data_IF_725968941983
#
_entry.id   IF_725968941983
#
_cell.length_a   1.000
_cell.length_b   1.000
_cell.length_c   1.000
_cell.angle_alpha   90.00
_cell.angle_beta   90.00
_cell.angle_gamma   90.00
#
_symmetry.space_group_name_H-M   'P 1'
#
loop_
_entity.id
_entity.type
_entity.pdbx_description
1 polymer ?
#
# COMPACT_ATOMS: atom_id res chain seq x y z
N UNK A 1 24.95 -16.18 -44.61
CA UNK A 1 24.61 -14.71 -43.86
C UNK A 1 22.77 -14.66 -43.49
N UNK A 2 22.47 -14.14 -42.70
CA UNK A 2 21.21 -14.14 -41.65
C UNK A 2 21.40 -15.59 -40.37
N UNK A 3 21.45 -15.36 -39.69
CA UNK A 3 21.25 -15.43 -38.36
C UNK A 3 20.09 -14.59 -38.29
N UNK A 4 18.45 -15.30 -38.18
CA UNK A 4 17.86 -14.38 -37.75
C UNK A 4 17.89 -14.23 -36.05
N UNK A 5 18.26 -13.31 -35.67
CA UNK A 5 17.94 -12.68 -34.13
C UNK A 5 16.50 -12.55 -34.01
N UNK A 6 15.89 -13.77 -33.09
CA UNK A 6 14.76 -14.29 -32.34
C UNK A 6 15.29 -12.97 -31.13
N UNK A 7 14.53 -11.74 -31.21
CA UNK A 7 14.05 -11.04 -30.63
C UNK A 7 13.21 -11.43 -29.74
N UNK A 8 13.77 -11.99 -28.23
CA UNK A 8 12.79 -12.36 -27.07
C UNK A 8 12.72 -11.26 -26.33
N UNK A 9 11.73 -10.65 -26.49
CA UNK A 9 10.88 -9.22 -25.98
C UNK A 9 9.36 -9.80 -25.11
N UNK A 10 10.45 -10.95 -24.21
CA UNK A 10 9.53 -11.14 -23.15
C UNK A 10 9.36 -9.99 -22.31
N UNK A 11 7.93 -10.02 -22.36
CA UNK A 11 7.72 -8.58 -21.35
C UNK A 11 7.96 -9.24 -19.84
N UNK A 12 8.89 -9.08 -19.76
CA UNK A 12 9.47 -9.03 -17.87
C UNK A 12 8.69 -8.62 -17.09
N UNK A 13 7.77 -9.81 -16.67
CA UNK A 13 7.32 -9.33 -15.25
C UNK A 13 7.71 -8.34 -14.25
N UNK A 14 7.27 -7.42 -13.38
CA UNK A 14 7.63 -6.33 -12.33
C UNK A 14 8.08 -7.48 -11.60
N UNK A 15 9.23 -6.08 -11.01
CA UNK A 15 10.01 -6.92 -9.38
C UNK A 15 8.51 -7.43 -8.63
N UNK A 16 7.58 -7.09 -8.56
CA UNK A 16 6.66 -7.55 -7.73
C UNK A 16 5.74 -8.74 -8.25
N UNK A 17 5.97 -9.62 -9.53
CA UNK A 17 5.61 -10.70 -9.91
C UNK A 17 4.14 -10.69 -10.76
N UNK A 18 3.63 -11.96 -10.99
CA UNK A 18 2.04 -11.74 -11.44
C UNK A 18 1.28 -11.28 -10.35
N UNK A 19 1.76 -11.33 -9.14
CA UNK A 19 0.44 -10.55 -8.22
C UNK A 19 0.76 -9.22 -8.06
N UNK A 20 1.84 -8.24 -8.08
CA UNK A 20 1.90 -6.83 -8.33
C UNK A 20 1.01 -6.32 -9.70
N UNK A 21 1.13 -7.00 -11.31
CA UNK A 21 0.90 -6.87 -12.38
C UNK A 21 -1.05 -7.17 -11.98
N UNK A 22 -1.60 -7.82 -11.67
CA UNK A 22 -2.99 -8.42 -11.42
C UNK A 22 -4.00 -7.38 -10.38
N UNK A 23 -2.88 -6.64 -9.30
CA UNK A 23 -3.43 -5.74 -8.58
C UNK A 23 -3.04 -4.16 -9.10
N UNK A 24 -1.90 -3.99 -10.21
CA UNK A 24 -2.14 -2.70 -10.67
C UNK A 24 -2.90 -2.52 -12.11
N UNK A 25 -3.74 -4.14 -12.26
CA UNK A 25 -4.89 -4.28 -13.08
C UNK A 25 -6.29 -3.41 -12.85
N UNK A 26 -6.31 -3.56 -11.61
CA UNK A 26 -7.49 -3.38 -10.85
C UNK A 26 -7.68 -1.83 -10.76
N UNK A 27 -6.78 -0.92 -11.13
CA UNK A 27 -6.70 0.86 -11.13
C UNK A 27 -7.07 1.08 -12.91
N UNK A 28 -6.80 -0.01 -13.43
CA UNK A 28 -7.09 0.66 -14.55
C UNK A 28 -8.49 -0.09 -15.99
N UNK A 29 -8.68 -0.95 -15.29
CA UNK A 29 -10.05 -2.35 -15.71
C UNK A 29 -11.10 -1.51 -15.74
N UNK A 30 -12.36 -1.45 -16.79
CA UNK A 30 -13.44 -1.23 -16.58
C UNK A 30 -14.14 -2.02 -16.38
N UNK A 31 -13.73 -3.38 -17.07
CA UNK A 31 -14.91 -3.91 -16.66
C UNK A 31 -15.14 -4.62 -15.49
N UNK A 32 -16.27 -4.38 -14.67
CA UNK A 32 -16.77 -4.91 -13.33
C UNK A 32 -16.43 -6.57 -13.24
N UNK A 33 -16.63 -7.78 -14.16
CA UNK A 33 -16.60 -9.15 -14.12
C UNK A 33 -15.11 -9.23 -14.23
N UNK A 34 -14.52 -9.04 -14.87
CA UNK A 34 -13.15 -9.05 -14.71
C UNK A 34 -12.41 -8.59 -13.33
N UNK A 35 -12.84 -6.97 -12.96
CA UNK A 35 -12.41 -6.96 -12.08
C UNK A 35 -12.49 -7.94 -10.77
N UNK A 36 -14.06 -8.08 -10.40
CA UNK A 36 -14.32 -9.81 -9.72
C UNK A 36 -13.44 -10.86 -9.26
N UNK A 37 -13.29 -11.06 -10.98
CA UNK A 37 -12.71 -12.76 -11.26
C UNK A 37 -10.78 -12.11 -10.72
N UNK A 38 -10.07 -11.00 -11.15
CA UNK A 38 -9.33 -11.14 -10.66
C UNK A 38 -9.03 -10.76 -9.42
N UNK A 39 -9.70 -10.02 -8.58
CA UNK A 39 -10.28 -10.35 -7.22
C UNK A 39 -10.23 -11.73 -6.52
N UNK A 40 -11.03 -12.30 -7.21
CA UNK A 40 -11.00 -13.96 -6.41
C UNK A 40 -9.68 -14.83 -6.83
N UNK A 41 -9.11 -14.16 -8.08
CA UNK A 41 -8.21 -15.03 -8.02
C UNK A 41 -7.12 -14.76 -7.61
N UNK A 42 -6.78 -13.51 -7.25
CA UNK A 42 -5.69 -13.17 -5.88
C UNK A 42 -6.03 -13.51 -4.48
N UNK A 43 -7.39 -13.84 -3.86
CA UNK A 43 -8.07 -14.14 -2.68
C UNK A 43 -7.45 -15.51 -2.81
N UNK A 44 -7.82 -16.06 -3.66
CA UNK A 44 -7.60 -17.79 -4.09
C UNK A 44 -6.05 -18.58 -3.75
N UNK A 45 -5.54 -17.41 -4.14
CA UNK A 45 -4.30 -16.97 -4.15
C UNK A 45 -3.07 -17.34 -2.73
N UNK A 46 -3.91 -16.09 -2.15
CA UNK A 46 -3.08 -15.86 -1.07
C UNK A 46 -3.87 -17.02 -0.05
N UNK A 47 -4.58 -17.24 0.06
CA UNK A 47 -5.60 -18.56 0.33
C UNK A 47 -4.48 -19.61 0.77
N UNK A 48 -4.04 -20.39 -0.82
CA UNK A 48 -3.31 -21.08 -1.05
C UNK A 48 -1.82 -21.10 -0.62
N UNK A 49 -1.43 -19.74 0.08
CA UNK A 49 0.06 -19.78 -0.44
C UNK A 49 0.22 -19.04 1.00
N UNK A 50 -0.58 -18.71 2.02
CA UNK A 50 -0.57 -17.57 3.24
C UNK A 50 0.47 -18.30 3.97
N UNK A 51 0.36 -19.73 4.55
CA UNK A 51 1.55 -20.40 5.20
C UNK A 51 3.15 -20.36 4.90
N UNK A 52 3.28 -19.89 3.25
CA UNK A 52 4.57 -20.27 2.88
C UNK A 52 4.92 -19.29 2.41
N UNK A 53 4.40 -17.84 1.64
CA UNK A 53 4.49 -17.08 1.75
C UNK A 53 3.78 -15.57 2.43
N UNK A 54 3.66 -15.45 3.63
CA UNK A 54 3.49 -14.69 4.39
C UNK A 54 3.86 -13.40 3.96
N UNK A 55 5.36 -13.50 4.50
CA UNK A 55 6.63 -12.36 4.18
C UNK A 55 6.11 -11.67 3.07
N UNK A 56 6.22 -12.28 1.87
CA UNK A 56 6.07 -11.89 0.05
C UNK A 56 4.91 -10.77 0.25
N UNK A 57 3.81 -11.60 0.80
CA UNK A 57 2.18 -11.08 0.86
C UNK A 57 2.02 -9.53 1.36
N UNK A 58 2.69 -9.66 2.64
CA UNK A 58 2.65 -8.35 3.49
C UNK A 58 4.07 -7.42 3.02
N UNK A 59 4.74 -7.56 2.70
CA UNK A 59 5.65 -7.02 1.70
C UNK A 59 4.98 -6.14 0.41
N UNK A 60 4.61 -7.07 -0.34
CA UNK A 60 3.56 -6.61 -1.68
C UNK A 60 2.46 -5.69 -1.43
N UNK A 61 1.93 -5.97 0.07
CA UNK A 61 0.81 -5.11 0.63
C UNK A 61 1.46 -3.80 0.78
N UNK A 62 2.65 -4.23 1.66
CA UNK A 62 3.03 -2.56 1.74
C UNK A 62 3.69 -1.81 1.11
N UNK A 63 4.48 -2.22 -0.16
CA UNK A 63 4.44 -1.28 -1.09
C UNK A 63 3.83 -0.55 -1.80
N UNK A 64 2.15 -1.64 -1.96
CA UNK A 64 1.14 -0.61 -2.84
C UNK A 64 0.82 0.58 -1.88
N UNK A 65 0.92 0.19 -0.47
CA UNK A 65 0.25 1.23 0.55
C UNK A 65 1.08 2.09 0.85
N UNK A 66 2.31 1.95 0.40
CA UNK A 66 3.71 3.13 0.80
C UNK A 66 3.71 4.15 -0.33
N UNK A 67 3.68 3.69 -1.70
CA UNK A 67 3.56 4.25 -3.16
C UNK A 67 3.01 5.53 -3.36
N UNK A 68 1.86 5.68 -2.27
CA UNK A 68 1.00 6.69 -2.29
C UNK A 68 1.74 7.94 -1.70
N UNK A 69 2.73 7.97 -0.59
CA UNK A 69 3.38 8.78 0.17
C UNK A 69 3.85 9.54 -0.45
N UNK A 70 4.59 9.57 -1.63
CA UNK A 70 5.28 10.34 -2.80
C UNK A 70 4.01 11.10 -3.60
N UNK A 71 3.34 10.75 -3.56
CA UNK A 71 2.40 11.18 -4.12
C UNK A 71 1.32 12.71 -3.57
N UNK A 72 0.87 11.94 -2.25
CA UNK A 72 -0.12 12.69 -1.53
C UNK A 72 0.63 13.90 -0.38
N UNK A 73 2.42 13.74 -0.62
CA UNK A 73 3.06 15.15 0.00
C UNK A 73 3.32 16.18 -0.91
N UNK A 74 3.21 15.42 -2.47
CA UNK A 74 3.14 16.72 -3.33
C UNK A 74 1.77 17.76 -3.73
N UNK A 75 1.04 17.13 -2.98
CA UNK A 75 -0.33 18.07 -3.11
C UNK A 75 -0.03 19.07 -1.94
N UNK A 76 0.27 18.72 -0.81
CA UNK A 76 0.18 19.44 0.25
C UNK A 76 1.31 20.65 0.54
N UNK A 77 2.44 20.54 -0.72
CA UNK A 77 3.08 21.54 -0.99
C UNK A 77 2.99 23.26 -2.05
N UNK A 78 2.04 22.39 -3.14
CA UNK A 78 0.92 23.40 -3.54
C UNK A 78 0.14 24.06 -3.01
N UNK A 79 -0.37 24.34 -1.93
CA UNK A 79 -1.25 25.09 -1.22
C UNK A 79 -0.53 26.05 -0.41
N UNK A 80 0.01 26.38 -0.47
CA UNK A 80 0.83 27.78 0.60
C UNK A 80 1.81 28.80 -0.43
N UNK A 81 1.58 28.83 -1.48
CA UNK A 81 1.97 30.17 -2.75
C UNK A 81 0.54 30.64 -3.24
N UNK A 82 -0.36 31.52 -2.45
CA UNK A 82 -1.31 32.18 -2.92
C UNK A 82 -1.27 33.52 -1.57
N UNK A 83 -0.89 34.29 -0.95
CA UNK A 83 -0.82 35.53 -0.34
C UNK A 83 0.14 36.40 -0.98
N UNK A 84 0.25 37.89 -1.59
CA UNK A 84 -0.03 39.02 -1.55
C UNK A 84 1.75 39.62 -2.43
N UNK A 85 1.33 40.17 -2.70
CA UNK A 85 2.68 41.08 -3.23
C UNK A 85 2.33 41.99 -4.38
N UNK A 86 1.75 43.68 -4.39
CA UNK A 86 1.48 44.25 -5.79
C UNK A 86 3.20 45.39 -5.61
N UNK A 87 2.70 45.72 -7.04
CA UNK A 87 3.82 46.96 -7.09
C UNK A 87 3.96 47.14 -8.73
N UNK A 88 4.02 47.76 -9.05
CA UNK A 88 3.77 48.34 -10.82
C UNK A 88 5.00 48.41 -11.35
N UNK A 89 5.53 48.03 -12.59
CA UNK A 89 5.62 49.70 -13.82
C UNK A 89 6.18 48.99 -15.00
N UNK A 90 5.76 49.70 -16.03
CA UNK A 90 5.41 49.61 -17.60
C UNK A 90 6.95 49.76 -18.19
N UNK A 91 7.03 48.62 -18.95
CA UNK A 91 8.04 49.11 -20.50
C UNK A 91 7.42 48.11 -21.76
N UNK A 92 6.68 49.07 -23.04
CA UNK A 92 6.29 48.83 -24.02
C UNK A 92 7.52 48.58 -24.84
N UNK A 93 7.37 47.45 -25.78
CA UNK A 93 8.21 46.63 -27.32
C UNK A 93 7.14 46.17 -28.29
N UNK A 94 6.89 46.92 -28.80
CA UNK A 94 5.56 46.34 -30.14
C UNK A 94 6.45 45.69 -30.77
N UNK A 95 6.62 44.56 -32.09
CA UNK A 95 7.28 43.49 -33.01
C UNK A 95 6.35 42.60 -33.97
N UNK A 96 5.40 43.15 -34.34
CA UNK A 96 4.47 42.48 -35.44
C UNK A 96 5.28 41.18 -36.16
N UNK A 97 4.54 39.98 -36.02
CA UNK A 97 3.69 39.34 -37.13
C UNK A 97 4.76 37.42 -37.52
N UNK A 98 3.79 36.83 -37.66
CA UNK A 98 3.29 35.95 -38.48
C UNK A 98 4.93 34.81 -38.49
N UNK A 99 4.32 33.39 -38.97
CA UNK A 99 4.66 32.12 -39.25
C UNK A 99 5.27 30.82 -38.02
N UNK A 100 4.61 29.85 -38.00
CA UNK A 100 4.18 28.12 -37.99
C UNK A 100 6.06 27.92 -37.12
N UNK A 101 5.64 27.63 -36.05
CA UNK A 101 5.74 25.91 -35.69
C UNK A 101 5.15 25.92 -34.23
N UNK A 102 4.00 25.03 -34.35
CA UNK A 102 4.45 24.31 -32.86
C UNK A 102 5.56 23.42 -32.59
N UNK A 103 6.20 23.77 -31.91
CA UNK A 103 7.45 23.27 -30.92
C UNK A 103 6.52 22.20 -30.35
N UNK A 104 5.97 21.10 -30.61
CA UNK A 104 5.84 19.88 -30.37
C UNK A 104 6.73 19.50 -30.03
N UNK A 105 7.78 19.78 -28.35
CA UNK A 105 8.24 19.51 -27.58
C UNK A 105 8.07 17.66 -27.14
N UNK A 106 8.34 17.01 -28.17
CA UNK A 106 8.16 15.73 -28.25
C UNK A 106 9.47 14.69 -27.83
N UNK A 107 9.35 13.86 -26.90
CA UNK A 107 9.66 12.81 -27.01
C UNK A 107 11.36 13.03 -26.59
N UNK A 108 11.27 13.30 -24.90
CA UNK A 108 12.84 13.26 -24.18
C UNK A 108 11.96 12.90 -23.31
N UNK A 109 12.22 10.91 -22.74
CA UNK A 109 11.80 10.56 -21.27
C UNK A 109 10.24 10.05 -21.45
N UNK A 110 9.58 9.63 -22.41
CA UNK A 110 8.51 8.76 -22.65
C UNK A 110 8.59 7.28 -22.87
N UNK A 111 9.83 6.72 -21.71
CA UNK A 111 10.48 5.40 -21.31
C UNK A 111 10.77 5.36 -19.78
N UNK A 112 10.70 6.14 -19.31
CA UNK A 112 11.12 5.93 -17.83
C UNK A 112 9.47 5.21 -17.32
N UNK A 113 9.35 4.00 -17.82
CA UNK A 113 8.36 2.98 -16.66
C UNK A 113 6.92 3.81 -16.08
N UNK A 114 6.12 4.05 -16.43
CA UNK A 114 5.26 4.51 -16.01
C UNK A 114 4.71 3.61 -14.99
N UNK A 115 5.32 3.59 -13.53
CA UNK A 115 4.87 2.83 -12.39
C UNK A 115 3.75 3.74 -12.51
N UNK A 116 2.52 2.91 -12.63
CA UNK A 116 1.04 3.77 -12.45
C UNK A 116 1.32 3.58 -10.80
N UNK A 117 1.19 4.92 -9.90
CA UNK A 117 1.62 4.48 -8.85
C UNK A 117 -0.09 4.45 -8.00
N UNK A 118 0.08 2.75 -7.69
CA UNK A 118 -1.42 2.78 -6.91
C UNK A 118 -2.38 3.45 -6.61
N UNK A 119 -3.79 3.39 -7.29
CA UNK A 119 -4.59 3.88 -6.69
C UNK A 119 -5.34 3.47 -5.67
N UNK A 120 -6.47 4.33 -5.43
CA UNK A 120 -7.25 4.28 -3.62
C UNK A 120 -7.50 2.53 -3.97
N UNK A 121 -8.23 1.80 -5.42
CA UNK A 121 -9.00 0.97 -5.53
C UNK A 121 -7.97 -0.47 -4.71
N UNK A 122 -6.73 -0.12 -5.76
CA UNK A 122 -5.73 -1.18 -5.75
C UNK A 122 -5.33 -1.48 -4.00
N UNK A 123 -5.33 -0.24 -3.49
CA UNK A 123 -4.92 0.11 -2.18
C UNK A 123 -5.83 -0.45 -1.43
N UNK A 124 -7.30 -0.36 -1.43
CA UNK A 124 -8.47 -0.85 -0.39
C UNK A 124 -8.08 -2.49 -0.84
N UNK A 125 -8.30 -3.12 -1.97
CA UNK A 125 -7.67 -4.72 -1.90
C UNK A 125 -6.64 -4.88 -1.65
N UNK A 126 -5.70 -4.21 -1.56
CA UNK A 126 -4.41 -4.31 -0.68
C UNK A 126 -4.81 -4.16 0.90
N UNK A 127 -5.92 -3.84 1.27
CA UNK A 127 -5.94 -3.80 2.89
C UNK A 127 -6.56 -4.96 3.32
N UNK A 128 -7.54 -5.77 2.10
CA UNK A 128 -8.33 -6.62 2.15
C UNK A 128 -7.71 -7.65 1.85
N UNK A 129 -6.32 -7.97 1.48
CA UNK A 129 -5.87 -8.96 1.23
C UNK A 129 -5.45 -9.20 2.62
N UNK A 130 -4.61 -8.52 3.21
CA UNK A 130 -3.65 -8.22 4.89
C UNK A 130 -5.07 -8.75 5.95
N UNK A 131 -6.17 -8.20 5.52
CA UNK A 131 -7.37 -8.86 6.33
C UNK A 131 -7.76 -10.57 5.87
N UNK A 132 -7.49 -10.47 5.17
CA UNK A 132 -7.83 -12.39 4.75
C UNK A 132 -6.36 -13.12 4.99
N UNK A 133 -5.08 -12.47 4.69
CA UNK A 133 -4.11 -13.27 5.49
C UNK A 133 -3.99 -13.65 6.98
N UNK A 134 -4.31 -12.51 7.61
CA UNK A 134 -4.92 -12.53 9.44
C UNK A 134 -5.93 -13.91 9.66
N UNK A 135 -6.69 -13.55 8.84
CA UNK A 135 -7.83 -14.92 8.64
C UNK A 135 -7.58 -16.34 8.73
N UNK A 136 -6.91 -16.06 7.91
CA UNK A 136 -5.97 -17.78 7.02
C UNK A 136 -5.27 -17.98 8.11
N UNK A 137 -4.38 -16.98 8.56
CA UNK A 137 -3.43 -17.73 10.15
C UNK A 137 -4.17 -17.63 11.41
N UNK A 138 -5.02 -17.62 11.42
CA UNK A 138 -5.89 -17.76 12.59
C UNK A 138 -5.86 -19.49 13.23
N UNK A 139 -5.80 -20.06 12.19
CA UNK A 139 -5.30 -21.95 12.10
C UNK A 139 -4.41 -22.07 13.12
N UNK A 140 -3.62 -21.50 12.98
CA UNK A 140 -1.93 -21.59 14.17
C UNK A 140 -1.66 -21.08 15.24
N UNK A 141 -1.17 -21.24 16.50
CA UNK A 141 -1.08 -20.55 17.44
C UNK A 141 -0.31 -19.97 17.35
N UNK A 142 0.68 -20.51 16.40
CA UNK A 142 2.03 -19.64 16.45
C UNK A 142 1.91 -18.06 15.71
N UNK A 143 1.15 -18.23 15.13
CA UNK A 143 0.87 -16.32 14.57
C UNK A 143 0.43 -15.41 15.55
N UNK A 144 0.28 -15.77 16.45
CA UNK A 144 -0.79 -14.97 17.56
C UNK A 144 0.39 -14.77 19.08
N UNK A 145 1.09 -15.95 19.15
CA UNK A 145 2.35 -16.47 20.37
C UNK A 145 3.67 -15.95 19.85
N UNK A 146 3.88 -14.96 20.40
CA UNK A 146 5.10 -14.26 20.19
C UNK A 146 6.35 -15.26 20.66
N UNK A 147 6.04 -15.49 22.01
CA UNK A 147 7.25 -16.75 22.49
C UNK A 147 7.34 -17.95 21.93
N UNK A 148 6.48 -18.50 21.45
CA UNK A 148 6.08 -19.59 20.65
C UNK A 148 6.69 -19.30 18.71
N UNK A 149 6.15 -18.05 18.40
CA UNK A 149 6.86 -17.51 16.96
C UNK A 149 8.01 -17.18 17.16
N UNK A 150 9.20 -17.01 18.23
CA UNK A 150 10.38 -16.85 18.53
C UNK A 150 11.08 -18.29 18.65
N UNK A 151 10.45 -19.17 19.44
CA UNK A 151 11.24 -19.97 19.42
C UNK A 151 11.17 -21.02 17.94
N UNK A 152 10.23 -21.35 17.40
CA UNK A 152 10.08 -22.05 16.25
C UNK A 152 10.94 -20.84 14.88
N UNK A 153 11.04 -19.86 14.79
CA UNK A 153 11.74 -19.26 14.14
C UNK A 153 13.18 -19.34 14.09
N UNK A 154 13.71 -19.44 15.27
CA UNK A 154 14.77 -20.08 16.09
C UNK A 154 15.33 -21.47 15.36
N UNK A 155 14.34 -22.36 15.75
CA UNK A 155 14.52 -23.82 15.21
C UNK A 155 14.57 -24.13 13.87
N UNK A 156 13.70 -23.16 12.94
CA UNK A 156 13.83 -23.18 11.45
C UNK A 156 14.92 -22.47 11.08
N UNK A 157 16.00 -21.82 11.35
CA UNK A 157 16.72 -21.24 11.43
C UNK A 157 16.70 -20.12 10.40
N UNK A 158 15.37 -19.03 11.02
CA UNK A 158 14.75 -18.05 10.45
C UNK A 158 14.22 -18.31 9.27
N UNK A 159 13.80 -19.17 9.02
CA UNK A 159 13.29 -19.52 7.56
C UNK A 159 11.13 -19.72 7.71
N UNK A 160 11.23 -19.61 9.40
CA UNK A 160 9.23 -19.65 9.78
C UNK A 160 9.35 -17.93 10.02
N UNK A 161 7.90 -17.85 9.32
CA UNK A 161 7.40 -16.75 9.53
C UNK A 161 5.80 -16.50 10.28
N UNK A 162 5.97 -15.41 10.71
CA UNK A 162 4.47 -15.44 11.79
C UNK A 162 4.14 -14.03 11.85
N UNK A 163 2.85 -13.43 11.93
CA UNK A 163 2.02 -12.81 11.48
C UNK A 163 2.58 -11.62 13.34
N UNK A 164 2.55 -12.42 14.03
CA UNK A 164 3.00 -11.56 15.70
C UNK A 164 4.24 -11.03 14.97
N UNK A 165 5.10 -11.32 14.42
CA UNK A 165 6.30 -10.68 13.98
C UNK A 165 6.38 -9.46 13.18
N UNK A 166 5.39 -9.52 12.27
CA UNK A 166 5.21 -8.56 11.35
C UNK A 166 4.06 -7.62 11.98
N UNK A 167 3.87 -7.78 13.44
CA UNK A 167 2.97 -6.74 13.90
C UNK A 167 2.93 -5.44 13.90
N UNK A 168 4.02 -4.87 13.87
CA UNK A 168 4.91 -3.81 13.52
C UNK A 168 4.32 -2.99 12.41
N UNK A 169 4.49 -3.99 10.90
CA UNK A 169 3.77 -3.59 9.54
C UNK A 169 2.22 -3.66 9.59
N UNK A 170 1.82 -4.35 10.39
CA UNK A 170 0.51 -4.59 9.89
C UNK A 170 -0.21 -3.23 10.41
N UNK A 171 0.24 -2.89 12.00
CA UNK A 171 -0.39 -1.45 12.61
C UNK A 171 0.10 -0.57 11.42
N UNK A 172 1.10 -0.17 11.25
CA UNK A 172 1.50 0.42 10.03
C UNK A 172 0.84 1.01 8.72
N UNK A 173 0.63 -0.26 8.28
CA UNK A 173 0.08 -0.60 7.55
C UNK A 173 -1.87 -0.21 7.04
N UNK A 174 -2.24 -0.69 7.98
CA UNK A 174 -3.71 -0.43 8.61
C UNK A 174 -3.89 1.34 9.10
N UNK A 175 -2.61 1.84 9.71
CA UNK A 175 -2.95 3.25 10.40
C UNK A 175 -2.84 3.86 8.68
N UNK A 176 -1.84 3.58 7.89
CA UNK A 176 -1.37 4.48 6.51
C UNK A 176 -3.10 4.18 5.80
N UNK A 177 -4.13 3.11 5.48
CA UNK A 177 -4.85 3.23 4.99
C UNK A 177 -6.28 3.97 5.57
N UNK A 178 -6.11 4.20 7.01
CA UNK A 178 -7.35 5.21 8.33
C UNK A 178 -6.94 6.31 8.05
N UNK A 179 -5.63 7.10 8.03
CA UNK A 179 -5.45 8.59 7.75
C UNK A 179 -5.88 8.89 6.32
N UNK A 180 -6.39 8.11 5.24
CA UNK A 180 -6.39 8.57 4.21
C UNK A 180 -7.28 9.45 3.96
N UNK A 181 -7.55 10.58 2.93
CA UNK A 181 -8.20 11.28 2.67
C UNK A 181 -9.56 10.64 1.94
N UNK A 182 -9.32 9.70 1.32
CA UNK A 182 -10.61 8.45 0.48
C UNK A 182 -11.24 7.62 1.49
N UNK A 183 -12.15 8.10 1.35
CA UNK A 183 -13.27 7.64 2.53
C UNK A 183 -13.41 5.83 2.25
N UNK A 184 -13.24 5.33 1.64
CA UNK A 184 -13.01 3.87 1.09
C UNK A 184 -12.00 3.16 1.41
N UNK A 185 -10.70 4.11 1.67
CA UNK A 185 -9.86 3.77 1.58
C UNK A 185 -9.58 3.76 3.41
N UNK A 186 -9.87 4.93 3.82
CA UNK A 186 -9.85 5.73 5.16
C UNK A 186 -10.77 3.91 6.19
N UNK A 187 -12.00 3.69 5.74
CA UNK A 187 -12.53 2.30 6.46
C UNK A 187 -12.14 1.18 6.11
N UNK A 188 -11.67 1.04 5.53
CA UNK A 188 -10.74 0.00 4.74
C UNK A 188 -9.87 -0.23 5.53
N UNK A 189 -8.74 0.90 6.25
CA UNK A 189 -7.59 0.65 7.19
C UNK A 189 -8.11 0.94 8.64
N UNK A 190 -9.53 1.43 8.74
CA UNK A 190 -9.14 1.25 10.58
C UNK A 190 -10.19 -0.04 10.61
N UNK A 191 -11.04 -0.95 9.47
CA UNK A 191 -11.39 -2.07 9.52
C UNK A 191 -9.88 -2.85 9.89
N UNK A 192 -9.31 -2.98 9.09
CA UNK A 192 -8.17 -3.68 9.36
C UNK A 192 -7.39 -3.40 10.69
N UNK A 193 -7.09 -2.00 11.29
CA UNK A 193 -6.93 -1.89 12.37
C UNK A 193 -7.29 -2.48 13.29
N UNK A 194 -8.82 -2.35 13.37
CA UNK A 194 -9.86 -3.14 14.17
C UNK A 194 -9.44 -4.42 14.13
N UNK A 195 -9.27 -5.48 13.44
CA UNK A 195 -8.78 -6.72 13.14
C UNK A 195 -7.49 -6.91 13.94
N UNK A 196 -6.69 -6.41 13.84
CA UNK A 196 -5.05 -6.08 14.49
C UNK A 196 -5.39 -5.70 15.99
N UNK A 197 -6.15 -4.81 16.31
CA UNK A 197 -6.09 -4.63 17.61
C UNK A 197 -7.20 -6.11 18.56
N UNK A 198 -8.03 -6.18 17.59
CA UNK A 198 -9.23 -7.44 18.38
C UNK A 198 -8.19 -8.63 18.51
N UNK A 199 -7.05 -9.15 17.20
CA UNK A 199 -6.53 -10.39 17.49
C UNK A 199 -5.10 -10.36 18.71
N UNK A 200 -4.71 -9.25 18.72
CA UNK A 200 -3.35 -8.84 19.46
C UNK A 200 -3.54 -8.43 20.78
N UNK A 201 -4.89 -7.88 21.29
CA UNK A 201 -4.87 -7.35 22.56
C UNK A 201 -4.91 -7.98 23.69
N UNK A 202 -4.84 -9.31 23.37
CA UNK A 202 -5.22 -10.61 24.96
C UNK A 202 -3.28 -10.89 24.84
N UNK A 203 -2.35 -10.72 23.56
CA UNK A 203 -1.13 -11.38 23.42
C UNK A 203 -0.37 -10.60 24.48
N UNK A 204 0.38 -11.37 25.56
CA UNK A 204 1.24 -10.43 25.99
C UNK A 204 2.79 -10.49 25.68
N UNK A 205 3.40 -9.68 26.13
CA UNK A 205 4.57 -9.13 26.15
C UNK A 205 5.65 -10.41 26.39
N UNK A 206 6.73 -10.52 26.07
CA UNK A 206 7.28 -11.95 26.85
C UNK A 206 8.74 -11.27 26.90
N UNK A 207 8.93 -10.20 27.19
CA UNK A 207 10.08 -9.16 27.39
C UNK A 207 9.50 -8.37 28.69
N UNK A 208 8.10 -7.94 28.98
CA UNK A 208 7.47 -7.81 29.82
C UNK A 208 6.42 -8.00 30.59
N UNK A 209 6.45 -8.54 31.63
CA UNK A 209 5.31 -9.71 32.51
C UNK A 209 4.77 -8.47 33.24
N UNK A 210 3.39 -9.06 32.76
CA UNK A 210 1.86 -8.09 32.76
C UNK A 210 1.80 -6.76 31.54
N UNK A 211 2.48 -6.39 30.95
CA UNK A 211 2.21 -6.07 29.36
C UNK A 211 1.90 -6.39 28.25
N UNK A 212 0.69 -5.66 27.18
CA UNK A 212 0.52 -6.52 26.41
C UNK A 212 1.11 -5.80 25.04
N UNK A 213 1.64 -6.37 23.92
CA UNK A 213 1.94 -6.79 22.69
C UNK A 213 1.78 -5.20 22.14
N UNK A 214 0.45 -4.59 22.04
CA UNK A 214 -0.17 -3.64 21.53
C UNK A 214 0.35 -2.17 22.72
N UNK A 215 1.20 -2.12 23.98
CA UNK A 215 1.07 -0.94 24.59
C UNK A 215 2.08 -0.23 24.19
N UNK A 216 3.21 -0.74 23.15
CA UNK A 216 4.10 -0.01 22.46
C UNK A 216 3.79 0.73 21.31
N UNK A 217 2.38 0.30 20.76
CA UNK A 217 1.32 1.17 19.81
C UNK A 217 0.17 1.88 20.35
N UNK A 218 0.30 2.32 21.56
CA UNK A 218 -0.83 2.93 22.58
C UNK A 218 -1.07 4.01 21.59
N UNK A 219 -0.06 4.76 21.23
CA UNK A 219 -0.58 6.31 20.33
C UNK A 219 -1.29 6.09 19.04
N UNK A 220 -0.91 5.12 18.45
CA UNK A 220 -1.64 4.88 17.54
C UNK A 220 -2.70 3.86 17.39
N UNK A 221 -2.94 3.49 18.08
CA UNK A 221 -4.49 2.78 19.01
C UNK A 221 -4.89 3.89 19.23
N UNK A 222 -4.75 4.93 20.38
CA UNK A 222 -5.29 5.93 20.88
C UNK A 222 -5.98 6.98 19.49
N UNK A 223 -5.30 7.49 18.89
CA UNK A 223 -5.43 7.76 17.46
C UNK A 223 -6.69 7.30 16.65
N UNK A 224 -6.77 5.55 16.60
CA UNK A 224 -7.58 5.03 15.86
C UNK A 224 -8.74 5.68 17.01
N UNK A 225 -9.22 5.10 18.22
CA UNK A 225 -10.01 5.28 19.14
C UNK A 225 -10.74 7.04 19.15
N UNK A 226 -9.37 7.41 18.49
CA UNK A 226 -9.98 9.44 18.58
C UNK A 226 -11.02 9.59 17.21
N UNK A 227 -10.49 8.58 16.46
CA UNK A 227 -11.26 8.75 14.94
C UNK A 227 -12.56 8.52 14.55
N UNK A 228 -12.54 7.20 16.33
CA UNK A 228 -13.65 6.63 15.94
C UNK A 228 -14.73 7.52 16.88
N UNK A 229 -14.41 7.91 18.02
CA UNK A 229 -15.05 9.12 18.43
C UNK A 229 -15.53 9.95 18.30
N UNK A 230 -15.21 10.33 16.90
CA UNK A 230 -15.75 11.68 16.08
C UNK A 230 -16.34 11.27 14.84
N UNK A 231 -17.67 10.94 15.56
CA UNK A 231 -19.05 10.75 14.66
C UNK A 231 -20.24 12.19 14.56
N UNK A 232 -19.42 13.23 14.72
CA UNK A 232 -20.18 14.61 14.48
C UNK A 232 -19.19 15.87 14.15
N UNK A 233 -19.34 17.06 12.97
CA UNK A 233 -18.54 18.22 13.50
C UNK A 233 -17.37 18.04 11.78
N UNK A 234 -17.98 17.21 10.54
CA UNK A 234 -18.26 17.70 9.36
C UNK A 234 -18.98 18.01 8.43
#
# INVERSE_FOLDING_TARGET
MNNISRSNTEPGLPETGLEGVLLSMLDVETDDMLKQDVKETLISLVQATSSDLLSYWLSLCKDILASCMGADMRSTILIEEKSDGTGDEEDESEGIDDDVTLQSASAVNQEEKMKVIPRWPSRVFATEIVQRLMSACETERAHIDLALAKELQISSGGRADYLVLHLSDLVRMSFMGATSDNTNLRLAGLSCLQDVITRFSSVPEPEFPGHVILEQFQAQVFFYINMQSWPSYF
#
